data_IF_610784497268
#
_entry.id   IF_610784497268
#
_cell.length_a   1.000
_cell.length_b   1.000
_cell.length_c   1.000
_cell.angle_alpha   90.00
_cell.angle_beta   90.00
_cell.angle_gamma   90.00
#
_symmetry.space_group_name_H-M   'P 1'
#
loop_
_entity.id
_entity.type
_entity.pdbx_description
1 polymer ?
#
# COMPACT_ATOMS: atom_id res chain seq x y z
N UNK A 1 29.82 -39.12 13.91
CA UNK A 1 28.32 -39.38 14.85
C UNK A 1 28.29 -37.78 14.42
N UNK A 2 29.45 -37.28 13.99
CA UNK A 2 29.27 -35.62 14.05
C UNK A 2 28.10 -34.96 12.51
N UNK A 3 28.80 -35.78 11.37
CA UNK A 3 27.88 -35.69 10.20
C UNK A 3 26.46 -36.09 10.44
N UNK A 4 26.08 -36.97 10.85
CA UNK A 4 24.79 -37.89 10.89
C UNK A 4 23.57 -37.09 12.06
N UNK A 5 24.50 -35.95 13.07
CA UNK A 5 23.64 -34.95 13.64
C UNK A 5 23.82 -33.97 12.87
N UNK A 6 24.72 -33.37 12.15
CA UNK A 6 24.47 -31.98 11.78
C UNK A 6 23.43 -31.94 10.68
N UNK A 7 23.46 -33.79 9.79
CA UNK A 7 21.98 -33.79 8.40
C UNK A 7 20.80 -33.76 9.61
N UNK A 8 20.45 -34.32 10.52
CA UNK A 8 19.22 -34.41 11.30
C UNK A 8 18.57 -33.30 11.88
N UNK A 9 19.40 -32.62 12.63
CA UNK A 9 20.00 -30.61 12.77
C UNK A 9 19.14 -30.20 10.98
N UNK A 10 19.60 -30.30 9.97
CA UNK A 10 19.43 -29.71 8.85
C UNK A 10 17.98 -30.39 8.40
N UNK A 11 17.20 -31.10 8.57
CA UNK A 11 16.35 -31.71 8.18
C UNK A 11 15.53 -31.50 9.16
N UNK A 12 15.36 -31.32 10.62
CA UNK A 12 14.48 -30.63 11.60
C UNK A 12 14.45 -29.43 10.93
N UNK A 13 15.22 -28.58 10.49
CA UNK A 13 15.42 -27.07 10.62
C UNK A 13 14.59 -26.64 9.32
N UNK A 14 14.85 -27.32 8.25
CA UNK A 14 14.11 -27.84 6.68
C UNK A 14 12.09 -28.35 6.86
N UNK A 15 12.13 -29.02 7.90
CA UNK A 15 10.84 -29.78 8.28
C UNK A 15 10.05 -28.73 8.61
N UNK A 16 10.91 -27.78 10.24
CA UNK A 16 9.51 -26.90 10.82
C UNK A 16 9.67 -25.38 9.44
N UNK A 17 10.35 -25.30 8.34
CA UNK A 17 10.71 -24.34 7.32
C UNK A 17 9.34 -24.50 6.84
N UNK A 18 9.30 -25.68 6.15
CA UNK A 18 8.09 -26.21 5.53
C UNK A 18 6.61 -26.43 6.14
N UNK A 19 6.33 -26.52 7.20
CA UNK A 19 5.57 -26.44 8.50
C UNK A 19 4.83 -25.24 8.50
N UNK A 20 5.73 -24.23 8.91
CA UNK A 20 5.45 -22.51 9.08
C UNK A 20 5.33 -22.26 7.68
N UNK A 21 5.92 -22.50 6.67
CA UNK A 21 5.79 -22.17 5.30
C UNK A 21 4.17 -22.57 5.19
N UNK A 22 3.48 -23.50 4.89
CA UNK A 22 2.13 -24.38 4.65
C UNK A 22 0.87 -23.82 5.60
N UNK A 23 1.66 -23.41 7.21
CA UNK A 23 0.41 -22.95 7.93
C UNK A 23 0.50 -21.21 7.75
N UNK A 24 1.37 -20.87 7.45
CA UNK A 24 1.33 -18.81 7.29
C UNK A 24 0.70 -19.26 5.83
N UNK A 25 0.89 -20.12 4.75
CA UNK A 25 -0.15 -19.60 3.11
C UNK A 25 -1.34 -20.25 3.55
N UNK A 26 -1.50 -21.48 4.36
CA UNK A 26 -3.25 -21.59 4.72
C UNK A 26 -3.65 -20.73 5.40
N UNK A 27 -3.54 -19.85 6.65
CA UNK A 27 -4.07 -19.22 7.12
C UNK A 27 -4.02 -17.43 6.59
N UNK A 28 -3.23 -17.31 5.33
CA UNK A 28 -3.02 -16.08 4.39
C UNK A 28 -4.21 -16.17 3.75
N UNK A 29 -4.45 -17.46 2.88
CA UNK A 29 -5.55 -17.94 1.56
C UNK A 29 -6.96 -17.52 2.69
N UNK A 30 -7.01 -18.40 4.15
CA UNK A 30 -7.98 -18.35 4.88
C UNK A 30 -8.62 -17.33 5.18
N UNK A 31 -7.90 -15.93 5.63
CA UNK A 31 -8.50 -14.34 5.83
C UNK A 31 -8.68 -14.02 4.54
N UNK A 32 -7.95 -14.18 3.66
CA UNK A 32 -8.09 -13.48 2.73
C UNK A 32 -9.77 -14.25 1.93
N UNK A 33 -10.18 -15.45 1.87
CA UNK A 33 -11.36 -15.72 1.60
C UNK A 33 -12.09 -15.12 2.58
N UNK A 34 -12.33 -15.10 3.82
CA UNK A 34 -13.55 -14.04 4.68
C UNK A 34 -13.58 -12.87 4.57
N UNK A 35 -11.95 -12.18 3.88
CA UNK A 35 -12.44 -10.66 3.84
C UNK A 35 -12.96 -10.37 2.56
N UNK A 36 -12.99 -11.20 1.26
CA UNK A 36 -13.49 -10.98 0.41
C UNK A 36 -15.52 -11.21 0.73
N UNK A 37 -15.08 -12.04 1.95
CA UNK A 37 -16.95 -11.86 2.31
C UNK A 37 -17.62 -13.43 2.12
N UNK A 38 -16.72 -14.29 2.54
CA UNK A 38 -16.86 -15.87 1.76
C UNK A 38 -16.79 -16.28 3.86
N UNK A 39 -18.43 -15.97 3.91
CA UNK A 39 -18.28 -16.45 6.06
C UNK A 39 -18.24 -18.51 6.04
N UNK A 40 -19.11 -19.34 4.71
CA UNK A 40 -18.89 -20.62 5.04
C UNK A 40 -17.35 -21.12 5.03
N UNK A 41 -16.29 -20.43 4.57
CA UNK A 41 -15.22 -21.17 4.74
C UNK A 41 -14.35 -21.55 6.12
N UNK A 42 -13.84 -23.16 5.70
CA UNK A 42 -13.56 -23.57 7.35
C UNK A 42 -12.27 -23.69 6.60
N UNK A 43 -11.30 -23.61 7.93
CA UNK A 43 -9.65 -24.09 7.53
C UNK A 43 -9.79 -24.91 7.34
N UNK A 44 -10.44 -26.00 7.36
CA UNK A 44 -10.39 -27.45 7.01
C UNK A 44 -9.90 -27.57 5.07
N UNK A 45 -11.41 -26.51 4.68
CA UNK A 45 -11.62 -26.89 3.26
C UNK A 45 -10.08 -26.29 2.83
N UNK A 46 -9.41 -25.16 3.04
CA UNK A 46 -8.41 -24.87 3.10
C UNK A 46 -7.18 -25.43 2.93
N UNK A 47 -6.97 -26.35 3.62
CA UNK A 47 -6.06 -27.32 4.12
C UNK A 47 -6.14 -28.20 3.33
N UNK A 48 -7.49 -29.21 2.93
CA UNK A 48 -7.27 -29.99 1.83
C UNK A 48 -7.98 -29.24 0.46
N UNK A 49 -8.07 -28.06 0.57
CA UNK A 49 -7.99 -27.65 -1.06
C UNK A 49 -9.24 -27.89 -1.99
N UNK A 50 -10.19 -28.34 -1.10
CA UNK A 50 -11.41 -28.62 -1.79
C UNK A 50 -12.47 -28.28 -0.94
N UNK A 51 -13.82 -27.45 -1.60
CA UNK A 51 -15.34 -28.25 -0.14
C UNK A 51 -15.34 -29.04 -0.38
N UNK A 52 -16.17 -29.20 1.33
CA UNK A 52 -17.08 -30.70 1.09
C UNK A 52 -18.36 -30.56 1.22
N UNK A 53 -18.90 -29.45 0.06
CA UNK A 53 -20.56 -28.99 -0.13
C UNK A 53 -21.40 -30.21 -1.17
N UNK A 54 -20.48 -30.98 -1.72
CA UNK A 54 -21.39 -31.72 -2.31
C UNK A 54 -21.16 -33.10 -2.16
N UNK A 55 -21.35 -34.64 -1.04
CA UNK A 55 -21.63 -35.41 -0.96
C UNK A 55 -21.86 -36.33 -1.97
N UNK A 56 -20.71 -37.41 -2.76
CA UNK A 56 -21.15 -37.70 -3.45
C UNK A 56 -22.08 -39.24 -2.90
N UNK A 57 -22.98 -39.91 -3.24
CA UNK A 57 -23.51 -40.85 -3.26
C UNK A 57 -23.68 -41.55 -4.17
N UNK A 58 -23.54 -43.48 -4.43
CA UNK A 58 -23.98 -44.17 -5.23
C UNK A 58 -25.39 -44.14 -5.67
N UNK A 59 -25.61 -44.13 -6.96
CA UNK A 59 -26.86 -44.22 -7.80
C UNK A 59 -27.05 -45.31 -7.58
N UNK A 60 -28.55 -46.38 -6.95
CA UNK A 60 -28.52 -47.19 -7.70
C UNK A 60 -29.53 -47.28 -8.99
N UNK A 61 -28.63 -48.09 -9.58
CA UNK A 61 -28.76 -48.71 -11.04
C UNK A 61 -29.07 -49.94 -11.13
N UNK A 62 -30.46 -50.66 -10.39
CA UNK A 62 -30.74 -51.89 -10.56
C UNK A 62 -31.94 -51.54 -11.75
N UNK A 63 -32.17 -50.67 -11.53
CA UNK A 63 -33.76 -50.60 -12.58
C UNK A 63 -33.16 -50.07 -13.87
N UNK A 64 -31.71 -49.84 -13.90
CA UNK A 64 -31.43 -49.02 -15.34
C UNK A 64 -31.88 -49.27 -16.72
N UNK A 65 -32.59 -49.30 -17.11
CA UNK A 65 -32.71 -49.24 -18.82
C UNK A 65 -32.22 -48.84 -19.99
N UNK A 66 -30.99 -48.18 -19.75
CA UNK A 66 -30.75 -47.59 -21.01
C UNK A 66 -29.37 -47.47 -20.20
N UNK A 67 -28.25 -48.71 -19.65
CA UNK A 67 -26.87 -48.36 -19.11
C UNK A 67 -25.80 -48.08 -19.88
N UNK A 68 -25.69 -47.65 -21.23
CA UNK A 68 -24.77 -47.26 -21.90
C UNK A 68 -25.28 -45.70 -22.46
N UNK A 69 -26.36 -45.14 -22.20
CA UNK A 69 -26.62 -43.88 -22.29
C UNK A 69 -25.80 -43.42 -21.10
N UNK A 70 -26.46 -44.14 -20.19
CA UNK A 70 -25.75 -43.46 -18.43
C UNK A 70 -24.74 -42.80 -18.52
N UNK A 71 -23.63 -44.07 -19.44
CA UNK A 71 -22.42 -44.00 -19.18
C UNK A 71 -21.85 -42.82 -20.06
N UNK A 72 -22.62 -42.92 -21.25
CA UNK A 72 -22.07 -41.94 -21.73
C UNK A 72 -22.21 -40.40 -21.54
N UNK A 73 -23.55 -40.12 -20.64
CA UNK A 73 -23.94 -39.21 -19.95
C UNK A 73 -22.65 -38.66 -18.65
N UNK A 74 -22.14 -39.97 -18.03
CA UNK A 74 -21.59 -39.72 -16.76
C UNK A 74 -20.34 -39.45 -17.62
N UNK A 75 -19.55 -39.81 -18.62
CA UNK A 75 -18.45 -39.57 -19.05
C UNK A 75 -18.29 -37.97 -19.53
N UNK A 76 -19.48 -37.73 -20.39
CA UNK A 76 -19.76 -35.80 -20.71
C UNK A 76 -20.02 -35.21 -19.64
N UNK A 77 -20.44 -35.56 -18.22
CA UNK A 77 -20.68 -34.79 -16.87
C UNK A 77 -18.98 -34.38 -16.63
N UNK A 78 -17.92 -35.63 -16.56
CA UNK A 78 -16.41 -35.74 -16.22
C UNK A 78 -16.25 -35.04 -17.28
N UNK A 79 -15.88 -34.92 -18.43
CA UNK A 79 -15.13 -33.64 -19.18
C UNK A 79 -15.91 -32.31 -18.99
N UNK A 80 -17.14 -32.33 -18.58
CA UNK A 80 -17.84 -31.01 -18.69
C UNK A 80 -16.78 -30.06 -16.95
N UNK A 81 -16.91 -31.25 -15.93
CA UNK A 81 -16.24 -30.73 -15.20
C UNK A 81 -14.45 -30.14 -15.35
N UNK A 82 -14.38 -31.30 -16.02
CA UNK A 82 -12.89 -30.54 -16.74
C UNK A 82 -12.46 -29.75 -17.21
N UNK A 83 -13.23 -29.07 -18.27
CA UNK A 83 -13.31 -28.32 -19.01
C UNK A 83 -13.47 -26.95 -18.18
N UNK A 84 -14.38 -27.20 -17.41
CA UNK A 84 -14.82 -25.76 -16.33
C UNK A 84 -13.17 -25.79 -15.75
N UNK A 85 -12.69 -26.95 -15.12
CA UNK A 85 -11.44 -26.12 -14.72
C UNK A 85 -10.45 -25.71 -15.27
N UNK A 86 -10.24 -26.18 -16.37
CA UNK A 86 -9.45 -25.63 -17.53
C UNK A 86 -9.83 -24.30 -17.65
N UNK A 87 -11.05 -23.77 -18.15
CA UNK A 87 -11.72 -22.48 -18.24
C UNK A 87 -10.78 -21.11 -17.03
N UNK A 88 -11.20 -21.93 -16.00
CA UNK A 88 -10.69 -21.11 -14.63
C UNK A 88 -9.06 -21.40 -14.66
N UNK A 89 -8.69 -22.16 -14.83
CA UNK A 89 -6.65 -21.80 -15.02
C UNK A 89 -6.32 -20.86 -16.00
N UNK A 90 -6.94 -21.15 -17.06
CA UNK A 90 -6.65 -19.99 -18.11
C UNK A 90 -7.32 -18.05 -17.66
N UNK A 91 -8.18 -18.51 -17.34
CA UNK A 91 -9.04 -17.10 -16.07
C UNK A 91 -7.87 -16.99 -14.99
N UNK A 92 -7.06 -17.57 -14.66
CA UNK A 92 -5.83 -17.58 -13.37
C UNK A 92 -4.52 -16.88 -13.95
N UNK A 93 -4.70 -17.63 -15.12
CA UNK A 93 -3.09 -17.52 -15.83
C UNK A 93 -3.23 -15.70 -16.81
N UNK A 94 -4.18 -15.46 -16.96
CA UNK A 94 -4.17 -14.28 -17.90
C UNK A 94 -4.38 -12.87 -16.43
N UNK A 95 -5.13 -13.60 -15.38
CA UNK A 95 -4.56 -12.86 -14.53
C UNK A 95 -3.75 -12.45 -13.91
N UNK A 96 -2.38 -13.45 -13.47
CA UNK A 96 -1.14 -13.66 -13.65
C UNK A 96 -0.63 -12.70 -14.46
N UNK A 97 -0.45 -12.70 -15.56
CA UNK A 97 -0.45 -11.66 -16.61
C UNK A 97 -0.96 -10.16 -16.66
N UNK A 98 -2.17 -9.81 -16.68
CA UNK A 98 -2.23 -8.55 -16.22
C UNK A 98 -1.99 -8.00 -15.09
N UNK A 99 -1.93 -9.05 -13.85
CA UNK A 99 -0.97 -8.04 -12.59
C UNK A 99 0.11 -8.03 -12.90
N UNK A 100 0.87 -8.72 -13.35
CA UNK A 100 2.44 -8.40 -13.45
C UNK A 100 2.55 -7.06 -14.62
N UNK A 101 1.49 -6.76 -15.95
CA UNK A 101 1.77 -5.83 -16.49
C UNK A 101 1.67 -4.16 -15.84
N UNK A 102 0.15 -4.45 -14.75
CA UNK A 102 0.09 -3.63 -13.89
C UNK A 102 0.77 -2.47 -12.66
N UNK A 103 1.38 -4.17 -12.26
CA UNK A 103 3.09 -4.13 -11.13
C UNK A 103 3.29 -2.76 -11.53
N UNK A 104 4.25 -3.06 -13.64
CA UNK A 104 5.16 -2.40 -14.43
C UNK A 104 4.70 -1.12 -14.24
N UNK A 105 3.26 -0.76 -14.67
CA UNK A 105 2.67 0.59 -14.69
C UNK A 105 2.57 1.04 -14.01
N UNK A 106 2.28 0.61 -12.45
CA UNK A 106 2.66 1.37 -10.90
C UNK A 106 3.46 1.78 -10.73
N UNK A 107 4.65 0.83 -11.42
CA UNK A 107 6.27 1.05 -10.99
C UNK A 107 6.36 2.15 -11.83
N UNK A 108 6.35 2.23 -13.08
CA UNK A 108 6.80 3.42 -13.78
C UNK A 108 6.18 4.84 -13.54
N UNK A 109 4.18 4.65 -12.87
CA UNK A 109 3.66 6.11 -13.00
C UNK A 109 4.26 6.23 -11.17
N UNK A 110 4.91 5.66 -10.73
CA UNK A 110 5.50 6.56 -9.39
C UNK A 110 6.91 6.58 -9.49
N UNK A 111 6.93 7.99 -9.82
CA UNK A 111 8.61 8.39 -9.91
C UNK A 111 9.15 8.78 -8.31
N UNK A 112 10.37 8.85 -8.22
CA UNK A 112 11.16 9.46 -7.13
C UNK A 112 10.34 10.29 -6.16
N UNK A 113 10.28 10.72 -7.40
CA UNK A 113 9.78 12.68 -6.41
C UNK A 113 8.19 13.08 -6.44
N UNK A 114 7.30 11.38 -6.77
CA UNK A 114 6.08 11.38 -6.16
C UNK A 114 6.36 10.33 -4.93
N UNK A 115 7.53 10.47 -3.64
CA UNK A 115 6.93 9.97 -2.56
C UNK A 115 6.08 10.59 -1.96
N UNK A 116 4.69 10.09 -1.70
CA UNK A 116 4.14 10.96 -1.91
C UNK A 116 4.11 11.68 -0.45
N UNK A 117 3.87 13.19 -0.50
CA UNK A 117 4.60 13.96 0.78
C UNK A 117 3.81 13.74 2.08
N UNK A 118 2.39 13.37 1.95
CA UNK A 118 1.91 12.83 3.19
C UNK A 118 1.93 10.98 3.93
N UNK A 119 2.25 10.71 5.26
CA UNK A 119 2.01 9.77 5.63
C UNK A 119 1.25 8.71 5.17
N UNK A 120 -0.03 9.12 5.68
CA UNK A 120 -1.08 7.78 4.96
C UNK A 120 -1.15 7.80 3.69
N UNK A 121 -0.96 8.59 2.53
CA UNK A 121 -0.69 8.00 1.10
C UNK A 121 -0.06 7.09 1.06
N UNK A 122 1.14 7.66 2.00
CA UNK A 122 2.53 6.31 1.86
C UNK A 122 2.31 4.87 2.41
N UNK A 123 1.00 5.17 3.85
CA UNK A 123 0.44 3.53 4.58
C UNK A 123 -0.19 3.10 3.71
N UNK A 124 -1.21 3.99 2.85
CA UNK A 124 -2.35 3.55 1.71
C UNK A 124 -1.33 2.49 0.89
N UNK A 125 -0.41 3.56 0.25
CA UNK A 125 0.37 2.82 -1.12
C UNK A 125 1.26 1.50 -0.27
N UNK A 126 1.89 1.33 0.83
CA UNK A 126 1.85 0.22 1.41
C UNK A 126 0.71 -1.05 1.58
N UNK A 127 -0.11 -0.88 1.95
CA UNK A 127 -1.34 -1.66 2.18
C UNK A 127 -1.71 -2.03 0.72
N UNK A 128 -1.77 -1.06 -0.30
CA UNK A 128 -2.10 -1.67 -1.91
C UNK A 128 -0.40 -2.81 -2.11
N UNK A 129 0.59 -2.72 -1.92
CA UNK A 129 1.15 -3.66 -1.79
C UNK A 129 1.12 -5.00 -1.17
N UNK A 130 0.78 -4.48 0.12
CA UNK A 130 0.61 -6.04 0.91
C UNK A 130 -0.57 -6.32 0.24
N UNK A 131 -1.74 -5.98 -0.43
CA UNK A 131 -2.39 -6.71 -1.30
C UNK A 131 -2.56 -7.30 -2.88
N UNK A 132 -1.43 -6.29 -3.35
CA UNK A 132 -0.62 -6.85 -4.62
C UNK A 132 0.04 -8.58 -3.96
N UNK A 133 0.38 -8.65 -3.10
CA UNK A 133 1.82 -9.57 -2.54
C UNK A 133 0.63 -10.91 -2.16
N UNK A 134 -0.25 -9.99 -1.66
CA UNK A 134 -1.32 -11.48 -0.97
C UNK A 134 -1.89 -11.62 -2.41
N UNK A 135 -2.61 -11.43 -3.18
CA UNK A 135 -2.88 -11.17 -4.82
C UNK A 135 -1.92 -12.77 -5.20
N UNK A 136 -0.68 -11.91 -5.37
CA UNK A 136 0.68 -13.28 -5.44
C UNK A 136 0.34 -14.17 -4.94
N UNK A 137 0.19 -14.52 -3.61
CA UNK A 137 0.44 -15.48 -2.78
C UNK A 137 -0.97 -16.30 -3.00
N UNK A 138 -2.11 -15.60 -3.20
CA UNK A 138 -3.22 -16.49 -3.37
C UNK A 138 -3.34 -17.38 -5.10
N UNK A 139 -2.57 -16.56 -5.64
CA UNK A 139 -2.32 -17.50 -7.11
C UNK A 139 -1.27 -18.87 -7.27
N UNK A 140 -0.28 -18.46 -6.14
CA UNK A 140 0.49 -19.40 -6.07
C UNK A 140 -0.07 -20.26 -5.31
N UNK A 141 -0.98 -20.23 -4.22
CA UNK A 141 -1.80 -21.60 -3.91
C UNK A 141 -2.41 -22.28 -4.96
N UNK A 142 -3.29 -21.75 -5.61
CA UNK A 142 -4.05 -21.52 -6.91
C UNK A 142 -3.16 -22.84 -7.63
N UNK A 143 -1.93 -22.51 -7.97
CA UNK A 143 -1.18 -23.44 -8.88
C UNK A 143 -0.49 -24.51 -8.23
N UNK A 144 -0.68 -24.95 -6.55
CA UNK A 144 -0.23 -25.48 -5.62
C UNK A 144 -0.40 -26.42 -6.56
N UNK A 145 0.78 -27.72 -6.64
CA UNK A 145 0.67 -29.11 -7.10
C UNK A 145 -0.14 -29.64 -6.04
N UNK A 146 -1.01 -30.81 -6.31
CA UNK A 146 -2.34 -31.44 -5.75
C UNK A 146 -2.79 -32.46 -6.17
N UNK A 147 -3.25 -33.49 -5.78
CA UNK A 147 -3.86 -35.02 -6.20
C UNK A 147 -4.88 -34.80 -7.16
N UNK A 148 -4.05 -34.95 -8.93
CA UNK A 148 -5.48 -35.30 -9.19
C UNK A 148 -6.84 -36.93 -9.35
N UNK A 149 -7.83 -36.29 -9.53
CA UNK A 149 -8.86 -37.70 -9.58
C UNK A 149 -8.93 -38.06 -10.66
N UNK A 150 -8.19 -39.34 -10.40
CA UNK A 150 -8.14 -39.99 -11.66
C UNK A 150 -9.16 -41.24 -11.56
N UNK A 151 -9.84 -42.15 -12.54
CA UNK A 151 -10.22 -43.58 -12.32
C UNK A 151 -9.63 -44.29 -12.85
N UNK A 152 -9.08 -45.04 -11.44
CA UNK A 152 -8.83 -46.58 -11.42
C UNK A 152 -9.21 -47.62 -11.58
N UNK A 153 -8.57 -48.36 -12.69
CA UNK A 153 -9.50 -50.02 -12.95
C UNK A 153 -8.42 -50.85 -11.74
N UNK A 154 -10.01 -51.31 -10.90
CA UNK A 154 -9.14 -51.97 -9.65
C UNK A 154 -9.32 -53.82 -10.82
N UNK A 155 -8.88 -54.90 -9.87
CA UNK A 155 -8.73 -55.79 -10.44
C UNK A 155 -9.95 -56.78 -10.11
N UNK A 156 -10.80 -56.18 -9.39
CA UNK A 156 -12.36 -56.73 -8.98
C UNK A 156 -13.32 -56.31 -9.77
N UNK A 157 -13.22 -55.41 -10.83
CA UNK A 157 -13.85 -54.57 -11.51
C UNK A 157 -13.68 -55.51 -12.77
N UNK A 158 -12.50 -56.36 -13.26
CA UNK A 158 -11.98 -57.11 -13.94
C UNK A 158 -13.15 -58.69 -13.64
N UNK A 159 -13.45 -58.72 -13.25
CA UNK A 159 -14.43 -60.05 -12.61
C UNK A 159 -15.89 -59.96 -13.33
N UNK A 160 -16.26 -58.65 -12.66
CA UNK A 160 -17.36 -58.33 -13.36
C UNK A 160 -18.05 -58.05 -14.42
N UNK A 161 -19.61 -58.53 -14.34
CA UNK A 161 -20.69 -59.29 -15.86
C UNK A 161 -20.61 -57.38 -16.58
N UNK A 162 -20.46 -57.68 -17.88
CA UNK A 162 -20.51 -56.26 -18.52
C UNK A 162 -21.47 -55.27 -18.09
N UNK A 163 -22.67 -55.57 -17.50
CA UNK A 163 -23.71 -54.64 -17.16
C UNK A 163 -22.94 -54.16 -15.61
N UNK A 164 -22.79 -54.70 -14.53
CA UNK A 164 -21.83 -54.64 -13.22
C UNK A 164 -20.99 -53.86 -13.62
N UNK A 165 -19.71 -54.12 -14.56
CA UNK A 165 -18.81 -52.97 -14.69
C UNK A 165 -19.20 -51.62 -15.17
N UNK A 166 -20.64 -51.45 -16.25
CA UNK A 166 -20.87 -50.18 -16.44
C UNK A 166 -21.63 -49.69 -15.46
N UNK A 167 -22.39 -49.75 -14.52
CA UNK A 167 -22.72 -49.51 -13.28
C UNK A 167 -21.86 -48.94 -12.34
N UNK A 168 -20.53 -49.47 -12.39
CA UNK A 168 -19.43 -49.22 -11.49
C UNK A 168 -18.85 -48.30 -11.92
N UNK A 169 -18.65 -47.68 -13.80
CA UNK A 169 -17.92 -47.26 -14.14
C UNK A 169 -18.79 -45.89 -14.26
N UNK A 170 -20.63 -45.88 -14.03
CA UNK A 170 -20.97 -44.78 -13.89
C UNK A 170 -20.51 -43.60 -12.28
N UNK A 171 -20.64 -45.04 -11.56
CA UNK A 171 -20.43 -44.14 -10.18
C UNK A 171 -19.02 -43.94 -10.19
N UNK A 172 -17.98 -43.92 -10.41
CA UNK A 172 -16.83 -43.97 -10.77
C UNK A 172 -17.05 -42.22 -11.31
N UNK A 173 -17.41 -42.46 -12.63
CA UNK A 173 -17.70 -41.00 -13.54
C UNK A 173 -18.04 -39.78 -12.47
N UNK A 174 -19.09 -39.72 -11.81
CA UNK A 174 -19.84 -39.28 -10.88
C UNK A 174 -19.62 -38.71 -9.50
N UNK A 175 -18.34 -39.95 -9.46
CA UNK A 175 -17.46 -39.76 -8.06
C UNK A 175 -16.45 -39.09 -8.16
N UNK A 176 -15.79 -38.93 -9.22
CA UNK A 176 -14.65 -37.95 -9.81
C UNK A 176 -15.05 -36.76 -10.18
N UNK A 177 -16.60 -36.36 -10.90
CA UNK A 177 -16.95 -35.59 -11.26
C UNK A 177 -17.52 -34.55 -9.93
N UNK A 178 -17.97 -35.12 -8.88
CA UNK A 178 -18.02 -34.86 -7.76
C UNK A 178 -16.84 -34.00 -6.81
N UNK A 179 -15.57 -34.94 -7.06
CA UNK A 179 -14.56 -34.57 -6.37
C UNK A 179 -13.66 -33.22 -7.25
N UNK A 180 -13.89 -33.19 -8.28
CA UNK A 180 -13.68 -32.35 -9.15
C UNK A 180 -14.22 -31.31 -9.03
N UNK A 181 -15.28 -31.12 -8.99
CA UNK A 181 -16.64 -30.11 -8.53
C UNK A 181 -16.77 -29.04 -7.17
N UNK A 182 -16.03 -30.24 -6.27
CA UNK A 182 -15.67 -29.63 -5.09
C UNK A 182 -14.54 -28.71 -4.85
N UNK A 183 -13.07 -29.84 -5.56
CA UNK A 183 -11.92 -28.46 -6.06
C UNK A 183 -12.31 -27.51 -6.64
N UNK A 184 -12.99 -27.57 -7.79
CA UNK A 184 -13.07 -26.55 -8.74
C UNK A 184 -13.62 -25.45 -8.31
N UNK A 185 -14.90 -25.63 -7.50
CA UNK A 185 -15.53 -24.51 -6.43
C UNK A 185 -14.61 -23.24 -5.63
N UNK A 186 -13.29 -24.17 -5.26
CA UNK A 186 -12.72 -23.76 -4.18
C UNK A 186 -12.04 -23.17 -4.61
N UNK A 187 -11.30 -23.42 -6.12
CA UNK A 187 -10.47 -22.38 -6.70
C UNK A 187 -11.19 -21.47 -7.15
N UNK A 188 -12.26 -21.64 -7.55
CA UNK A 188 -13.05 -20.30 -8.47
C UNK A 188 -12.77 -18.83 -7.17
N UNK A 189 -13.17 -19.39 -6.18
CA UNK A 189 -13.03 -18.19 -4.71
C UNK A 189 -12.14 -18.16 -4.45
N UNK A 190 -11.16 -18.99 -4.74
CA UNK A 190 -9.58 -18.45 -4.45
C UNK A 190 -9.51 -17.47 -5.40
N UNK A 191 -9.75 -17.75 -7.00
CA UNK A 191 -9.69 -16.65 -8.03
C UNK A 191 -10.16 -15.30 -8.47
N UNK A 192 -11.65 -15.10 -7.16
CA UNK A 192 -12.89 -14.23 -7.42
C UNK A 192 -12.13 -13.23 -6.26
N UNK A 193 -11.30 -14.15 -5.01
CA UNK A 193 -11.07 -13.39 -4.25
C UNK A 193 -9.53 -12.50 -4.74
N UNK A 194 -8.69 -13.44 -5.22
CA UNK A 194 -7.58 -13.01 -5.70
C UNK A 194 -7.61 -11.71 -6.83
N UNK A 195 -8.39 -11.84 -7.98
CA UNK A 195 -8.64 -10.90 -8.54
C UNK A 195 -9.55 -9.53 -7.65
N UNK A 196 -10.55 -10.06 -6.94
CA UNK A 196 -10.69 -8.38 -6.02
C UNK A 196 -9.60 -8.07 -5.69
N UNK A 197 -8.27 -8.49 -4.70
CA UNK A 197 -7.08 -7.50 -3.99
C UNK A 197 -6.55 -6.88 -5.36
N UNK A 198 -6.66 -7.99 -6.32
CA UNK A 198 -5.22 -7.30 -7.31
C UNK A 198 -6.16 -6.08 -7.87
N UNK A 199 -7.56 -5.76 -8.31
CA UNK A 199 -8.57 -4.50 -8.64
C UNK A 199 -8.34 -3.47 -7.58
N UNK A 200 -8.53 -4.22 -6.13
CA UNK A 200 -8.71 -3.34 -5.44
C UNK A 200 -7.23 -2.28 -5.31
N UNK A 201 -5.94 -3.33 -5.10
CA UNK A 201 -4.57 -2.23 -5.03
C UNK A 201 -4.80 -1.29 -6.19
N UNK A 202 -4.99 -1.81 -7.23
CA UNK A 202 -4.81 -1.10 -8.90
C UNK A 202 -5.41 0.46 -8.45
N UNK A 203 -6.60 -0.21 -7.87
CA UNK A 203 -7.72 1.10 -8.03
C UNK A 203 -7.03 2.26 -6.85
N UNK A 204 -6.70 1.77 -6.05
CA UNK A 204 -6.07 2.51 -4.45
C UNK A 204 -5.04 3.27 -5.50
N UNK A 205 -3.98 2.51 -6.31
CA UNK A 205 -3.05 2.99 -6.79
C UNK A 205 -3.41 4.32 -7.38
N UNK A 206 -4.21 3.77 -8.52
CA UNK A 206 -4.67 4.90 -9.34
C UNK A 206 -5.38 5.94 -9.02
N UNK A 207 -6.07 6.16 -7.68
CA UNK A 207 -6.54 6.78 -7.03
C UNK A 207 -5.45 7.87 -6.45
N UNK A 208 -4.73 7.14 -5.61
CA UNK A 208 -3.24 8.03 -5.05
C UNK A 208 -2.16 8.57 -5.87
N UNK A 209 -2.59 7.95 -7.40
CA UNK A 209 -1.44 8.92 -8.35
C UNK A 209 -2.21 10.24 -8.71
N UNK A 210 -4.13 10.31 -9.19
CA UNK A 210 -4.77 10.91 -9.46
C UNK A 210 -4.84 12.33 -8.07
N UNK A 211 -4.84 11.97 -6.98
CA UNK A 211 -4.63 12.91 -5.46
C UNK A 211 -3.18 13.62 -5.97
N UNK A 212 -2.28 13.12 -6.32
CA UNK A 212 -1.39 13.39 -6.05
C UNK A 212 -0.94 14.38 -7.39
N UNK A 213 -1.42 14.13 -8.71
CA UNK A 213 -1.13 14.87 -9.18
C UNK A 213 -2.17 16.04 -9.35
N UNK A 214 -3.61 16.11 -8.33
CA UNK A 214 -3.86 17.19 -8.21
C UNK A 214 -3.43 18.26 -6.83
N UNK A 215 -3.15 17.24 -6.17
CA UNK A 215 -2.31 18.48 -4.90
C UNK A 215 -1.02 18.81 -5.29
N UNK A 216 -0.63 18.11 -5.87
CA UNK A 216 1.09 19.15 -6.54
C UNK A 216 0.88 20.25 -7.29
N UNK A 217 0.40 21.28 -6.76
CA UNK A 217 0.19 22.74 -6.90
C UNK A 217 1.85 22.86 -7.82
N UNK A 218 2.39 23.78 -9.10
CA UNK A 218 2.84 23.69 -9.68
C UNK A 218 4.03 24.62 -8.72
N UNK A 219 3.07 25.50 -8.08
CA UNK A 219 3.61 26.88 -7.43
C UNK A 219 4.52 26.60 -6.00
N UNK A 220 4.31 25.13 -5.63
CA UNK A 220 5.09 24.90 -4.24
C UNK A 220 6.65 24.55 -4.90
N UNK A 221 6.72 23.37 -5.84
CA UNK A 221 8.55 23.21 -6.66
C UNK A 221 8.99 24.29 -6.62
N UNK A 222 8.33 25.47 -7.69
CA UNK A 222 9.29 26.56 -8.13
C UNK A 222 9.44 27.22 -6.94
N UNK A 223 8.39 27.25 -6.03
CA UNK A 223 9.20 28.11 -4.35
C UNK A 223 10.03 27.44 -4.10
N UNK A 224 9.91 25.86 -3.73
CA UNK A 224 11.18 25.50 -2.93
C UNK A 224 12.30 25.40 -4.05
N UNK A 225 12.40 25.45 -5.29
CA UNK A 225 13.31 25.75 -6.07
C UNK A 225 14.36 26.69 -5.95
N UNK A 226 13.19 27.65 -6.24
CA UNK A 226 13.70 29.56 -5.81
C UNK A 226 14.61 29.89 -4.49
N UNK A 227 13.60 29.07 -3.50
CA UNK A 227 14.50 29.32 -2.02
C UNK A 227 15.99 28.36 -1.80
N UNK A 228 15.91 27.17 -2.35
CA UNK A 228 16.84 26.93 -2.41
C UNK A 228 18.14 27.53 -3.40
N UNK A 229 17.50 27.66 -4.62
CA UNK A 229 18.56 28.38 -5.09
C UNK A 229 19.00 29.80 -4.76
N UNK A 230 18.10 30.10 -3.75
CA UNK A 230 18.31 31.53 -3.72
C UNK A 230 19.23 31.35 -1.99
N UNK A 231 19.29 30.38 -1.33
CA UNK A 231 19.92 30.03 -0.55
C UNK A 231 21.58 29.39 -0.60
N UNK A 232 21.51 29.07 -1.69
CA UNK A 232 23.04 28.59 -2.42
C UNK A 232 23.72 29.93 -2.37
N UNK A 233 24.57 30.17 -1.41
CA UNK A 233 25.97 31.47 -1.59
C UNK A 233 26.24 31.47 -2.60
N UNK A 234 26.72 30.45 -3.64
CA UNK A 234 27.66 30.12 -4.51
C UNK A 234 26.92 31.10 -5.80
N UNK A 235 25.85 31.13 -5.68
CA UNK A 235 24.90 31.21 -6.95
C UNK A 235 24.21 32.99 -6.60
N UNK A 236 24.23 33.03 -5.12
CA UNK A 236 24.18 34.85 -4.75
C UNK A 236 25.26 35.30 -5.22
N UNK A 237 26.67 34.83 -4.74
CA UNK A 237 28.23 35.62 -4.99
C UNK A 237 27.81 35.55 -6.76
N UNK A 238 27.65 34.81 -7.86
CA UNK A 238 27.69 34.65 -9.27
C UNK A 238 26.35 35.70 -9.70
N UNK A 239 25.80 35.63 -9.33
CA UNK A 239 24.55 36.92 -9.56
C UNK A 239 24.72 38.25 -8.85
N UNK A 240 25.78 38.57 -7.89
CA UNK A 240 25.97 39.57 -7.29
C UNK A 240 27.23 40.13 -8.63
N UNK A 241 26.45 41.18 -9.99
CA UNK A 241 27.71 41.71 -10.16
C UNK A 241 28.94 42.16 -9.41
N UNK A 242 29.91 42.78 -10.29
CA UNK A 242 30.64 43.63 -9.18
C UNK A 242 30.46 44.60 -8.96
N UNK A 243 30.67 45.05 -7.70
CA UNK A 243 30.05 45.75 -6.77
C UNK A 243 30.53 47.66 -7.92
N UNK A 244 29.63 48.34 -7.78
CA UNK A 244 29.92 49.20 -9.13
C UNK A 244 31.21 50.13 -8.57
N UNK A 245 31.74 50.98 -9.28
CA UNK A 245 33.16 51.81 -8.53
C UNK A 245 32.75 53.06 -8.13
N UNK A 246 33.10 53.13 -6.96
CA UNK A 246 32.85 53.89 -5.83
C UNK A 246 32.76 55.38 -6.94
N UNK A 247 31.45 56.25 -7.18
CA UNK A 247 31.14 57.18 -7.72
C UNK A 247 32.30 58.48 -7.54
N UNK A 248 33.00 58.79 -7.70
CA UNK A 248 33.82 59.52 -7.78
C UNK A 248 33.20 60.52 -6.77
N UNK A 249 34.12 61.20 -5.40
CA UNK A 249 33.61 61.97 -4.79
C UNK A 249 33.03 63.40 -5.49
N UNK A 250 32.19 63.79 -5.30
CA UNK A 250 31.54 64.93 -5.70
C UNK A 250 32.50 65.99 -5.46
N UNK A 251 32.36 67.01 -6.51
CA UNK A 251 33.17 68.04 -6.38
C UNK A 251 32.84 68.66 -5.07
N UNK A 252 33.68 70.02 -3.95
CA UNK A 252 33.83 69.92 -2.98
C UNK A 252 32.64 71.47 -3.13
N UNK A 253 31.56 71.44 -3.12
CA UNK A 253 30.73 72.82 -3.05
C UNK A 253 31.47 73.95 -2.74
N UNK A 254 31.37 74.99 -3.66
CA UNK A 254 31.76 76.52 -3.70
C UNK A 254 31.90 76.57 -1.97
N UNK A 255 32.74 77.18 -1.63
CA UNK A 255 32.69 77.65 0.13
C UNK A 255 31.81 79.26 -0.01
N UNK A 256 30.60 78.53 0.45
CA UNK A 256 29.78 80.18 0.76
C UNK A 256 30.68 81.14 1.31
N UNK A 257 30.21 82.34 0.81
CA UNK A 257 30.46 83.51 0.94
C UNK A 257 30.73 83.22 2.52
N UNK A 258 31.76 84.53 3.13
CA UNK A 258 31.51 84.87 4.67
C UNK A 258 30.80 85.35 5.37
N UNK A 259 29.88 84.92 5.77
CA UNK A 259 28.96 86.02 6.37
C UNK A 259 29.38 86.95 7.25
N UNK A 260 28.39 88.07 6.92
CA UNK A 260 29.21 89.50 7.49
C UNK A 260 29.35 89.81 9.24
N UNK A 261 30.04 90.18 9.47
CA UNK A 261 30.38 90.82 10.65
C UNK A 261 29.06 90.85 11.89
N UNK A 262 28.97 89.76 12.76
CA UNK A 262 27.40 89.59 13.52
C UNK A 262 27.90 91.17 14.40
N UNK A 263 26.64 91.69 14.58
CA UNK A 263 26.64 92.95 15.35
C UNK A 263 26.87 92.48 16.95
N UNK A 264 27.83 93.28 17.57
CA UNK A 264 28.19 92.87 19.47
C UNK A 264 27.11 93.03 19.69
N UNK A 265 26.26 91.41 20.25
CA UNK A 265 25.50 91.84 21.31
C UNK A 265 25.20 92.48 22.59
N UNK A 266 24.39 93.07 23.26
CA UNK A 266 24.70 93.76 24.13
C UNK A 266 24.71 92.81 25.49
N UNK A 267 25.63 93.98 26.46
CA UNK A 267 26.19 92.76 27.67
C UNK A 267 25.29 92.44 28.57
N UNK A 268 24.72 91.54 29.10
CA UNK A 268 24.19 90.09 29.77
C UNK A 268 23.72 90.79 30.92
N UNK A 269 22.67 90.93 31.15
CA UNK A 269 22.32 91.44 32.45
C UNK A 269 22.60 90.23 33.56
N UNK A 270 22.46 90.71 34.75
CA UNK A 270 23.05 89.65 36.03
C UNK A 270 22.14 88.58 36.34
N UNK A 271 22.30 87.74 36.54
CA UNK A 271 20.84 87.07 36.89
C UNK A 271 20.79 86.47 38.71
N UNK A 272 19.52 86.60 38.22
CA UNK A 272 18.71 86.71 39.61
C UNK A 272 17.98 85.25 39.80
N UNK A 273 17.94 84.55 41.01
CA UNK A 273 17.87 83.55 42.00
C UNK A 273 16.68 82.35 41.38
N UNK A 274 16.82 81.13 41.03
CA UNK A 274 15.86 80.24 40.55
C UNK A 274 15.02 79.73 42.35
N UNK A 275 13.86 80.32 42.09
CA UNK A 275 13.17 79.38 43.18
C UNK A 275 12.74 77.97 43.16
N UNK A 276 13.19 76.89 43.78
CA UNK A 276 12.99 75.47 42.98
C UNK A 276 11.67 75.07 44.15
N UNK A 277 10.68 74.90 43.51
CA UNK A 277 9.26 74.33 44.36
C UNK A 277 9.35 73.19 44.51
N UNK A 278 9.54 72.52 45.44
CA UNK A 278 9.99 70.77 45.99
C UNK A 278 8.60 70.03 45.82
N UNK A 279 7.19 71.00 46.31
CA UNK A 279 6.36 70.09 45.76
C UNK A 279 5.95 69.55 44.35
N UNK A 280 6.83 70.74 43.46
CA UNK A 280 6.22 70.21 42.12
C UNK A 280 6.30 69.22 41.26
N UNK A 281 7.97 68.55 42.15
CA UNK A 281 9.23 67.56 42.11
C UNK A 281 8.52 66.14 42.57
N UNK A 282 8.14 66.18 43.52
CA UNK A 282 7.38 65.10 44.36
C UNK A 282 6.25 64.58 43.52
N UNK A 283 5.31 65.57 43.15
CA UNK A 283 4.06 65.09 42.39
C UNK A 283 4.43 64.59 41.43
N UNK A 284 4.95 64.71 40.09
CA UNK A 284 5.28 64.20 38.90
C UNK A 284 6.20 62.74 39.22
N UNK A 285 7.29 62.63 40.70
CA UNK A 285 8.02 61.47 40.72
C UNK A 285 6.69 60.47 40.96
N UNK A 286 5.01 60.95 41.82
CA UNK A 286 4.73 60.13 42.31
C UNK A 286 3.72 59.51 41.03
N UNK A 287 3.48 60.25 39.56
CA UNK A 287 2.56 60.11 38.63
C UNK A 287 3.57 59.32 37.60
N UNK A 288 5.00 58.79 37.62
CA UNK A 288 5.84 57.95 37.15
C UNK A 288 5.78 56.71 37.57
N UNK A 289 5.86 56.55 39.11
CA UNK A 289 5.75 55.54 39.76
C UNK A 289 4.51 54.81 39.86
N UNK A 290 3.18 54.75 39.34
CA UNK A 290 2.33 54.59 39.62
C UNK A 290 1.38 54.30 38.29
N UNK A 291 2.56 54.21 36.67
CA UNK A 291 1.95 54.11 35.48
C UNK A 291 2.74 52.69 35.06
N UNK A 292 3.74 52.09 36.03
CA UNK A 292 4.56 50.85 35.74
C UNK A 292 3.99 49.76 36.35
N UNK A 293 2.87 49.94 37.20
CA UNK A 293 2.23 48.43 37.97
C UNK A 293 0.94 48.07 37.62
N UNK A 294 1.05 47.65 35.90
CA UNK A 294 -0.03 47.12 35.46
C UNK A 294 -0.20 46.03 34.26
N UNK A 295 0.87 45.85 34.00
CA UNK A 295 0.90 44.73 33.00
C UNK A 295 2.07 43.41 33.42
N UNK A 296 1.77 42.33 34.50
CA UNK A 296 2.52 41.18 34.09
C UNK A 296 1.77 40.13 34.85
N UNK A 297 1.16 39.53 33.77
CA UNK A 297 -0.03 38.38 33.97
C UNK A 297 1.29 37.27 33.94
N UNK A 298 0.93 36.33 34.81
CA UNK A 298 1.49 35.09 35.21
C UNK A 298 1.20 33.99 34.20
N UNK A 299 2.40 33.38 33.57
CA UNK A 299 2.06 32.26 32.53
C UNK A 299 1.94 30.51 33.27
N UNK A 300 0.35 30.23 32.92
CA UNK A 300 -0.03 28.71 33.29
C UNK A 300 0.78 28.08 32.27
N UNK A 301 1.08 26.71 33.31
CA UNK A 301 1.13 24.98 33.01
C UNK A 301 0.18 24.90 31.97
#
# INVERSE_FOLDING_TARGET
MRQAKLKNIIQTILDCCYLLRTWLVNYLAYYSLRLYGLENVALNDVRTGRYSTHNYSDRNLDNAKELDLLLSASKECLDNAKHRRTAITDKCKTLITISSVLMGLVGFLTPKALAFEHTWMRLIGFLAILALMNTITLLLVFFGVGCESEISIEQDEVELDASNLKKSMINGYLLCQTDMDNRTNYLVDLYKSARFFALFAFAVFVGLFSVSILSTSPKEETERILLKLRSDPVLTEMLRGPRGEKGKEGQIGPKGERGGEGQVGPMGERGDEAVVDEDAIVKRILESLGAQQGNAGVPQN
#
